data_IF_485185394803
#
_entry.id   IF_485185394803
#
_cell.length_a   1.000
_cell.length_b   1.000
_cell.length_c   1.000
_cell.angle_alpha   90.00
_cell.angle_beta   90.00
_cell.angle_gamma   90.00
#
_symmetry.space_group_name_H-M   'P 1'
#
loop_
_entity.id
_entity.type
_entity.pdbx_description
1 polymer ?
#
# COMPACT_ATOMS: atom_id res chain seq x y z
N UNK A 1 3.58 16.05 4.01
CA UNK A 1 2.82 15.16 3.44
C UNK A 1 3.51 14.84 1.71
N UNK A 2 3.99 15.81 0.89
CA UNK A 2 4.45 15.87 -0.36
C UNK A 2 5.15 14.68 -0.48
N UNK A 3 5.11 14.41 -1.89
CA UNK A 3 6.00 12.90 -2.30
C UNK A 3 5.61 11.37 -1.48
N UNK A 4 4.46 11.67 -0.18
CA UNK A 4 4.85 10.44 0.48
C UNK A 4 3.50 9.67 0.32
N UNK A 5 2.42 9.65 -0.55
CA UNK A 5 2.12 8.91 -1.12
C UNK A 5 2.20 7.76 -1.82
N UNK A 6 3.18 8.35 -2.90
CA UNK A 6 3.33 7.27 -3.95
C UNK A 6 4.76 6.39 -3.04
N UNK A 7 5.02 6.97 -2.22
CA UNK A 7 6.38 6.32 -1.36
C UNK A 7 5.95 5.39 -0.61
N UNK A 8 4.63 5.53 0.16
CA UNK A 8 3.88 4.75 0.84
C UNK A 8 3.06 3.45 0.39
N UNK A 9 2.64 3.76 -1.31
CA UNK A 9 2.18 2.56 -1.89
C UNK A 9 3.26 1.73 -2.37
N UNK A 10 4.19 2.41 -2.99
CA UNK A 10 5.77 1.28 -3.07
C UNK A 10 5.72 0.03 -1.47
N UNK A 11 6.28 0.73 -1.10
CA UNK A 11 6.42 0.16 0.55
C UNK A 11 5.15 -1.21 0.75
N UNK A 12 3.52 -0.25 1.04
CA UNK A 12 2.77 -1.24 0.71
C UNK A 12 2.76 -2.47 -0.26
N UNK A 13 3.27 -2.68 -1.47
CA UNK A 13 2.98 -3.36 -2.70
C UNK A 13 3.84 -4.44 -2.34
N UNK A 14 5.42 -3.99 -1.99
CA UNK A 14 6.50 -4.66 -2.12
C UNK A 14 6.06 -5.74 -0.82
N UNK A 15 5.45 -5.42 0.25
CA UNK A 15 5.09 -5.78 1.64
C UNK A 15 3.96 -6.80 1.59
N UNK A 16 3.58 -6.41 0.80
CA UNK A 16 1.89 -7.90 0.42
C UNK A 16 2.44 -8.76 0.14
N UNK A 17 3.32 -8.65 -1.28
CA UNK A 17 4.14 -9.90 -1.40
C UNK A 17 5.42 -10.51 -0.57
N UNK A 18 5.88 -9.85 -0.03
CA UNK A 18 6.88 -10.19 1.18
C UNK A 18 6.14 -11.23 2.09
N UNK A 19 4.79 -10.44 2.77
CA UNK A 19 4.16 -11.17 3.87
C UNK A 19 3.48 -12.65 3.18
N UNK A 20 2.56 -12.34 1.84
CA UNK A 20 2.85 -13.60 0.98
C UNK A 20 3.77 -14.44 0.96
N UNK A 21 5.20 -14.57 1.38
CA UNK A 21 5.65 -15.05 1.55
C UNK A 21 6.59 -15.78 2.74
N UNK A 22 5.70 -15.51 3.55
CA UNK A 22 5.76 -15.81 5.19
C UNK A 22 7.38 -15.29 5.41
N UNK A 23 7.66 -13.93 4.74
CA UNK A 23 8.83 -13.86 5.18
C UNK A 23 8.76 -12.19 6.18
N UNK A 24 9.76 -12.93 7.41
CA UNK A 24 10.22 -11.57 8.09
C UNK A 24 9.74 -10.49 7.78
N UNK A 25 9.10 -9.52 7.85
CA UNK A 25 9.60 -7.72 7.82
C UNK A 25 10.72 -6.94 8.03
N UNK A 26 11.55 -7.61 8.34
CA UNK A 26 13.16 -7.21 9.24
C UNK A 26 14.22 -7.46 7.63
N UNK A 27 13.49 -8.76 6.58
CA UNK A 27 14.44 -8.78 5.85
C UNK A 27 14.32 -7.42 4.82
N UNK A 28 13.46 -6.85 5.02
CA UNK A 28 13.00 -5.56 4.16
C UNK A 28 14.23 -4.67 4.45
N UNK A 29 14.74 -4.57 5.36
CA UNK A 29 16.18 -3.47 5.25
C UNK A 29 17.55 -3.79 4.31
N UNK A 30 17.13 -5.61 3.69
CA UNK A 30 18.28 -5.72 2.63
C UNK A 30 18.27 -6.54 1.88
N UNK A 31 16.84 -6.98 1.81
CA UNK A 31 16.05 -7.57 0.42
C UNK A 31 14.72 -6.89 -0.29
N UNK A 32 14.91 -6.43 -1.44
CA UNK A 32 14.14 -5.63 -2.56
C UNK A 32 13.23 -6.79 -3.36
N UNK A 33 12.53 -5.89 -4.21
CA UNK A 33 12.03 -6.47 -5.53
C UNK A 33 13.10 -7.85 -6.10
N UNK A 34 14.19 -7.58 -6.69
CA UNK A 34 14.84 -8.22 -7.19
C UNK A 34 15.24 -9.33 -6.46
N UNK A 35 15.58 -9.45 -5.05
CA UNK A 35 16.15 -10.67 -4.23
C UNK A 35 14.55 -11.39 -3.88
N UNK A 36 13.62 -10.69 -3.60
CA UNK A 36 12.44 -11.41 -3.80
C UNK A 36 11.45 -12.25 -5.28
N UNK A 37 12.00 -11.93 -5.99
CA UNK A 37 11.91 -12.25 -7.27
C UNK A 37 12.93 -13.59 -7.48
N UNK A 38 14.06 -13.46 -7.63
CA UNK A 38 14.94 -14.58 -7.51
C UNK A 38 14.59 -15.72 -6.38
N UNK A 39 14.29 -15.52 -5.10
CA UNK A 39 13.88 -15.67 -4.15
C UNK A 39 12.59 -17.30 -4.47
N UNK A 40 11.70 -16.38 -4.72
CA UNK A 40 11.26 -16.81 -5.12
C UNK A 40 10.65 -17.80 -6.44
N UNK A 41 11.51 -17.72 -7.31
CA UNK A 41 11.85 -18.61 -8.30
C UNK A 41 12.65 -19.85 -7.95
N UNK A 42 13.82 -19.30 -7.70
CA UNK A 42 14.56 -20.67 -7.03
C UNK A 42 13.96 -21.85 -6.31
N UNK A 43 12.77 -20.98 -5.34
CA UNK A 43 12.19 -22.11 -4.24
C UNK A 43 11.11 -22.88 -5.03
N UNK A 44 10.56 -22.29 -5.62
CA UNK A 44 9.03 -22.08 -6.48
C UNK A 44 9.34 -22.86 -7.96
N UNK A 45 10.25 -22.66 -8.48
CA UNK A 45 10.73 -23.16 -9.99
C UNK A 45 9.55 -22.69 -10.87
N UNK A 46 8.89 -21.64 -10.13
CA UNK A 46 8.15 -20.00 -11.43
C UNK A 46 9.04 -19.29 -11.60
N UNK A 47 9.09 -18.67 -13.16
CA UNK A 47 9.31 -17.05 -13.33
C UNK A 47 8.86 -16.58 -12.24
N UNK A 48 9.82 -15.49 -11.95
CA UNK A 48 9.28 -14.24 -11.16
C UNK A 48 10.41 -13.34 -11.57
N UNK A 49 9.65 -11.65 -12.00
CA UNK A 49 10.75 -10.68 -12.42
C UNK A 49 9.90 -9.87 -11.02
N UNK A 50 11.10 -8.94 -11.40
CA UNK A 50 11.12 -7.82 -10.25
C UNK A 50 9.57 -6.95 -10.58
N UNK A 51 9.16 -6.98 -11.77
CA UNK A 51 7.83 -5.58 -11.89
C UNK A 51 6.83 -7.12 -11.89
N UNK A 52 6.60 -8.01 -11.54
CA UNK A 52 5.94 -9.45 -11.47
C UNK A 52 5.67 -9.24 -9.92
N UNK A 53 6.80 -9.20 -9.00
CA UNK A 53 6.45 -8.83 -7.55
C UNK A 53 5.59 -7.58 -7.23
N UNK A 54 5.73 -6.39 -7.68
CA UNK A 54 5.26 -5.33 -7.42
C UNK A 54 3.95 -5.48 -8.15
N UNK A 55 3.51 -6.22 -9.25
CA UNK A 55 2.38 -6.13 -9.77
C UNK A 55 1.47 -7.25 -8.35
N UNK A 56 2.10 -8.26 -8.47
CA UNK A 56 1.53 -8.78 -7.38
C UNK A 56 0.76 -8.56 -5.82
N UNK A 57 2.33 -7.81 -5.54
CA UNK A 57 2.16 -6.86 -4.45
C UNK A 57 0.61 -5.36 -4.05
N UNK A 58 0.61 -5.31 -5.55
CA UNK A 58 -0.45 -4.11 -5.62
C UNK A 58 -1.70 -4.79 -5.80
N UNK A 59 -1.85 -6.09 -6.47
CA UNK A 59 -2.54 -6.99 -6.85
C UNK A 59 -3.48 -6.79 -5.59
N UNK A 60 -2.73 -7.82 -4.73
CA UNK A 60 -2.93 -8.48 -3.24
C UNK A 60 -3.44 -7.00 -2.57
N UNK A 61 -3.22 -5.83 -2.55
CA UNK A 61 -3.08 -4.52 -1.29
C UNK A 61 -4.66 -3.81 -2.23
N UNK A 62 -4.94 -4.05 -3.29
CA UNK A 62 -6.06 -3.54 -4.23
C UNK A 62 -7.25 -4.71 -3.70
N UNK A 63 -7.14 -6.17 -3.55
CA UNK A 63 -7.96 -7.29 -3.38
C UNK A 63 -8.53 -7.01 -1.76
N UNK A 64 -7.49 -6.39 -0.83
CA UNK A 64 -7.79 -6.21 0.41
C UNK A 64 -8.61 -5.14 0.72
N UNK A 65 -8.33 -4.32 -0.12
CA UNK A 65 -8.95 -2.62 -0.02
C UNK A 65 -10.72 -3.28 -0.26
N UNK A 66 -10.91 -3.42 -1.78
CA UNK A 66 -11.65 -4.10 -2.55
C UNK A 66 -12.65 -5.02 -1.44
N UNK A 67 -11.98 -5.91 -0.70
CA UNK A 67 -13.05 -7.04 0.93
C UNK A 67 -13.83 -5.87 1.04
N UNK A 68 -12.63 -4.89 1.91
CA UNK A 68 -13.27 -3.80 2.54
C UNK A 68 -14.30 -2.82 2.21
N UNK A 69 -14.19 -2.31 0.92
CA UNK A 69 -15.10 -1.65 0.30
C UNK A 69 -16.59 -2.61 0.63
N UNK A 70 -16.32 -3.74 -0.24
CA UNK A 70 -17.52 -5.15 0.00
C UNK A 70 -18.22 -5.25 1.76
N UNK A 71 -17.52 -4.70 2.42
CA UNK A 71 -17.58 -4.74 4.17
C UNK A 71 -18.52 -3.05 4.33
N UNK A 72 -18.20 -2.17 3.47
CA UNK A 72 -18.95 -0.72 3.49
C UNK A 72 -18.15 0.23 4.11
N UNK A 73 -16.52 -0.28 3.93
CA UNK A 73 -15.42 0.83 4.39
C UNK A 73 -14.79 1.58 2.93
N UNK A 74 -14.95 3.23 3.22
CA UNK A 74 -14.33 3.78 2.02
C UNK A 74 -13.58 5.11 2.64
N UNK A 75 -13.10 6.01 2.35
CA UNK A 75 -12.16 6.94 2.82
C UNK A 75 -12.74 7.81 3.94
N UNK A 76 -13.99 7.90 4.24
CA UNK A 76 -14.66 8.27 5.47
C UNK A 76 -13.86 7.83 7.03
N UNK A 77 -13.34 6.05 6.44
CA UNK A 77 -13.00 5.50 7.64
C UNK A 77 -11.74 5.57 7.36
N UNK A 78 -10.84 6.08 6.53
CA UNK A 78 -9.36 5.92 6.11
C UNK A 78 -8.84 7.63 7.45
N UNK A 79 -9.02 7.52 8.72
CA UNK A 79 -8.83 9.13 9.53
C UNK A 79 -7.92 8.36 10.70
N UNK A 80 -6.98 9.14 11.64
CA UNK A 80 -6.99 9.14 12.96
C UNK A 80 -7.64 9.71 13.61
N UNK A 81 -7.71 9.47 15.11
CA UNK A 81 -7.71 9.81 16.36
C UNK A 81 -7.75 10.97 16.18
N UNK A 82 -8.75 12.01 16.66
CA UNK A 82 -8.88 13.32 16.76
C UNK A 82 -7.75 14.11 17.02
N UNK A 83 -6.87 13.63 18.14
CA UNK A 83 -5.40 14.61 18.26
C UNK A 83 -4.60 14.48 17.86
N UNK A 84 -4.40 13.89 16.64
CA UNK A 84 -3.46 13.64 15.91
C UNK A 84 -3.37 15.15 14.82
N UNK A 85 -4.94 15.33 13.99
CA UNK A 85 -5.13 15.89 13.70
C UNK A 85 -5.46 17.19 14.21
N UNK A 86 -5.33 17.73 15.38
CA UNK A 86 -5.91 19.05 16.06
C UNK A 86 -4.95 19.41 17.36
N UNK A 87 -4.19 18.32 17.82
CA UNK A 87 -3.48 18.74 19.01
C UNK A 87 -2.05 18.81 18.04
N UNK A 88 -1.13 19.81 18.45
CA UNK A 88 0.11 19.92 17.82
C UNK A 88 1.13 19.12 18.56
N UNK A 89 2.27 18.52 18.10
CA UNK A 89 3.17 17.43 18.51
C UNK A 89 3.67 18.61 19.64
N UNK A 90 4.49 17.57 20.39
CA UNK A 90 5.75 18.62 21.49
C UNK A 90 7.11 17.95 20.96
N UNK A 91 8.29 19.07 21.34
CA UNK A 91 9.53 18.26 21.39
C UNK A 91 10.21 18.37 20.28
N UNK A 92 10.61 17.94 19.23
CA UNK A 92 11.22 17.78 17.59
C UNK A 92 10.60 17.99 16.93
N UNK A 93 9.33 17.63 16.89
CA UNK A 93 7.99 18.07 16.13
C UNK A 93 6.95 18.90 16.43
N UNK A 94 7.92 19.66 17.37
CA UNK A 94 6.52 20.73 17.98
C UNK A 94 5.92 21.74 17.46
N UNK A 95 4.64 21.97 17.01
CA UNK A 95 3.75 22.78 16.39
C UNK A 95 2.94 22.11 14.96
N UNK A 96 3.49 20.89 14.92
CA UNK A 96 3.19 20.07 13.78
C UNK A 96 1.97 19.38 14.35
N UNK A 97 1.03 19.11 12.89
CA UNK A 97 -0.31 18.72 13.28
C UNK A 97 -0.34 17.38 11.76
N UNK A 98 -1.12 16.63 11.77
CA UNK A 98 -1.19 15.64 10.59
C UNK A 98 -1.99 16.86 9.66
N UNK A 99 -1.31 16.66 8.44
CA UNK A 99 -1.93 16.77 7.19
C UNK A 99 -2.61 16.00 6.49
N UNK A 100 -3.58 14.98 6.91
CA UNK A 100 -4.53 13.96 6.96
C UNK A 100 -4.74 14.00 4.98
N UNK A 101 -5.76 15.10 5.20
CA UNK A 101 -6.57 15.69 3.77
C UNK A 101 -5.43 15.36 2.42
N UNK A 102 -4.38 16.16 2.71
CA UNK A 102 -3.20 16.21 2.11
C UNK A 102 -2.83 14.61 1.45
N UNK A 103 -2.29 14.32 2.63
CA UNK A 103 -1.56 12.98 2.70
C UNK A 103 -2.85 11.83 1.72
N UNK A 104 -3.93 11.84 1.98
CA UNK A 104 -4.82 11.02 1.32
C UNK A 104 -5.29 11.24 -0.10
N UNK A 105 -5.75 12.94 -0.44
CA UNK A 105 -5.96 12.84 -1.84
C UNK A 105 -4.47 12.39 -2.32
N UNK A 106 -3.22 12.80 -2.32
CA UNK A 106 -2.13 12.04 -2.82
C UNK A 106 -2.16 10.42 -2.80
N UNK A 107 -2.02 10.01 -2.33
CA UNK A 107 -2.39 8.33 -1.79
C UNK A 107 -3.14 7.58 -2.39
N UNK A 108 -4.54 8.58 -2.59
CA UNK A 108 -5.64 7.76 -3.49
C UNK A 108 -5.08 7.69 -4.84
N UNK A 109 -4.64 9.07 -5.82
CA UNK A 109 -4.23 9.39 -6.55
C UNK A 109 -3.19 8.69 -7.11
N UNK A 110 -2.01 8.15 -6.22
CA UNK A 110 -1.34 7.29 -6.88
C UNK A 110 -1.55 5.76 -6.36
N UNK A 111 -3.13 5.46 -5.80
CA UNK A 111 -3.54 3.73 -6.24
C UNK A 111 -4.50 4.08 -7.11
N UNK A 112 -4.80 5.03 -7.73
CA UNK A 112 -6.26 5.18 -8.34
C UNK A 112 -7.29 5.02 -7.90
N UNK A 113 -7.50 5.17 -6.79
CA UNK A 113 -8.85 5.03 -6.14
C UNK A 113 -10.00 6.72 -6.29
N UNK A 114 -10.72 6.35 -5.57
CA UNK A 114 -11.96 7.44 -5.33
C UNK A 114 -12.32 7.27 -4.41
N UNK A 115 -12.03 8.29 -3.69
CA UNK A 115 -12.55 8.55 -2.00
C UNK A 115 -12.38 6.92 -1.32
N UNK A 116 -11.38 6.26 -1.30
CA UNK A 116 -10.87 5.35 -0.91
C UNK A 116 -11.52 4.22 -1.76
N UNK A 117 -12.11 4.36 -2.41
CA UNK A 117 -12.68 2.76 -3.17
C UNK A 117 -11.81 2.71 -4.53
N UNK A 118 -11.56 1.24 -4.87
CA UNK A 118 -11.35 0.51 -5.23
C UNK A 118 -11.85 0.57 -6.95
N UNK A 119 -11.74 1.19 -7.65
CA UNK A 119 -12.41 1.52 -8.95
C UNK A 119 -12.75 -0.07 -9.76
N UNK A 120 -13.67 0.10 -10.90
CA UNK A 120 -13.42 -1.51 -11.46
C UNK A 120 -12.56 -1.54 -12.60
N UNK A 121 -12.31 -0.23 -13.26
CA UNK A 121 -10.89 -0.52 -14.32
C UNK A 121 -9.69 -1.23 -13.65
N UNK A 122 -9.37 -0.49 -12.11
CA UNK A 122 -8.59 -1.17 -11.37
C UNK A 122 -8.46 -2.38 -11.20
N UNK A 123 -9.72 -2.76 -10.68
CA UNK A 123 -9.83 -4.06 -10.37
C UNK A 123 -9.59 -5.08 -11.69
N UNK A 124 -10.24 -4.81 -12.73
CA UNK A 124 -10.03 -5.29 -14.16
C UNK A 124 -8.28 -5.58 -14.28
N UNK A 125 -7.86 -4.53 -14.64
CA UNK A 125 -6.67 -4.58 -15.26
C UNK A 125 -5.48 -5.17 -13.92
N UNK A 126 -6.24 -5.27 -12.97
CA UNK A 126 -5.04 -6.18 -11.47
C UNK A 126 -5.53 -7.49 -11.87
N UNK A 127 -6.29 -7.66 -12.75
CA UNK A 127 -7.42 -9.12 -12.76
C UNK A 127 -7.79 -9.64 -11.61
N UNK A 128 -8.39 -8.56 -10.68
CA UNK A 128 -8.66 -9.35 -9.53
C UNK A 128 -10.18 -9.94 -9.77
N UNK A 129 -11.02 -9.15 -10.89
CA UNK A 129 -12.24 -9.29 -11.69
C UNK A 129 -12.65 -9.48 -12.88
N UNK A 130 -12.86 -10.09 -13.62
CA UNK A 130 -13.15 -10.70 -15.41
C UNK A 130 -13.88 -9.81 -16.06
#
# INVERSE_FOLDING_TARGET
WDGKGPLLKIFQDLHAFSDSLDLCKFSAFAVGAPEYAALYENVVGLPMSEEDVMVAGERIYNLERHFNNLAGFDGSDDSLPERFLTEPASGPAEGHICELDQMKEQYYEARGWDDGVVGEAKLRELEIIS
#
